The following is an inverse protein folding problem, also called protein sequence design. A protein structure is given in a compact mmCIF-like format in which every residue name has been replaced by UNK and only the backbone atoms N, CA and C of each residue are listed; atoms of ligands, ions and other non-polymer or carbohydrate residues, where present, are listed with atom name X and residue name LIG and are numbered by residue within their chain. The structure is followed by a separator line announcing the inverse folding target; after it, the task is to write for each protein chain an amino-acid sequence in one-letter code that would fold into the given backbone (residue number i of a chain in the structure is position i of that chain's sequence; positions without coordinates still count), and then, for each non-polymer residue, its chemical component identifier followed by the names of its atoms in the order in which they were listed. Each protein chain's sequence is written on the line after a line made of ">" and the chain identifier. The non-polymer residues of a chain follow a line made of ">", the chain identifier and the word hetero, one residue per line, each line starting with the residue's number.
data_IF_762150928904
#
_entry.id   IF_762150928904
#
_cell.length_a   1.000
_cell.length_b   1.000
_cell.length_c   1.000
_cell.angle_alpha   90.00
_cell.angle_beta   90.00
_cell.angle_gamma   90.00
#
_symmetry.space_group_name_H-M   'P 1'
#
loop_
_entity.id
_entity.type
_entity.pdbx_description
1 polymer ?
#
# COMPACT_ATOMS: atom_id res chain seq x y z
N UNK A 1 -8.27 -7.94 -21.92
CA UNK A 1 -7.17 -8.86 -21.60
C UNK A 1 -6.86 -8.99 -19.87
N UNK A 2 -7.73 -9.33 -19.33
CA UNK A 2 -7.41 -9.77 -18.24
C UNK A 2 -6.21 -10.46 -17.30
N UNK A 3 -4.98 -9.48 -17.46
CA UNK A 3 -3.73 -9.97 -16.95
C UNK A 3 -3.68 -10.76 -15.63
N UNK A 4 -3.36 -12.16 -15.39
CA UNK A 4 -3.20 -13.30 -14.58
C UNK A 4 -1.99 -12.67 -13.55
N UNK A 5 -2.15 -12.19 -12.07
CA UNK A 5 -1.08 -11.53 -11.09
C UNK A 5 -0.09 -12.97 -11.25
N UNK A 6 -0.18 -13.51 -11.71
CA UNK A 6 0.90 -14.60 -11.08
C UNK A 6 1.72 -15.12 -12.69
N UNK A 7 1.49 -13.65 -13.79
CA UNK A 7 2.16 -14.30 -14.69
C UNK A 7 3.86 -13.92 -14.36
N UNK A 8 4.66 -14.37 -15.19
CA UNK A 8 6.25 -14.09 -14.83
C UNK A 8 6.48 -15.00 -13.00
N UNK A 9 5.64 -15.36 -12.64
CA UNK A 9 5.99 -15.96 -11.22
C UNK A 9 6.93 -17.05 -11.40
N UNK A 10 6.89 -17.90 -12.82
CA UNK A 10 7.63 -19.11 -12.97
C UNK A 10 9.12 -19.09 -12.40
N UNK A 11 9.49 -20.06 -12.22
CA UNK A 11 10.55 -20.07 -11.15
C UNK A 11 11.09 -19.10 -10.13
N UNK A 12 10.21 -18.32 -9.90
CA UNK A 12 10.36 -17.23 -8.83
C UNK A 12 10.71 -18.12 -7.15
N UNK A 13 11.17 -17.64 -6.22
CA UNK A 13 11.36 -18.07 -4.73
C UNK A 13 9.83 -18.34 -4.58
N UNK A 14 8.76 -17.23 -4.92
CA UNK A 14 7.64 -17.40 -4.50
C UNK A 14 6.74 -18.81 -5.05
N UNK A 15 6.74 -18.91 -5.83
CA UNK A 15 6.58 -19.86 -6.86
C UNK A 15 6.11 -21.80 -6.23
N UNK A 16 5.86 -21.77 -4.97
CA UNK A 16 5.25 -23.08 -4.31
C UNK A 16 4.18 -23.08 -4.08
N UNK A 17 4.08 -24.57 -4.53
CA UNK A 17 2.58 -25.68 -4.50
C UNK A 17 1.76 -24.85 -5.25
N UNK A 18 1.81 -25.09 -6.74
CA UNK A 18 1.19 -24.46 -7.30
C UNK A 18 0.39 -23.13 -7.54
N UNK A 19 -0.53 -23.03 -8.54
CA UNK A 19 -1.09 -21.78 -8.05
C UNK A 19 -1.66 -21.30 -7.08
N UNK A 20 -2.22 -22.09 -6.44
CA UNK A 20 -2.68 -21.65 -4.74
C UNK A 20 -1.76 -21.28 -4.17
N UNK A 21 -0.36 -22.14 -3.68
CA UNK A 21 0.36 -22.07 -3.00
C UNK A 21 0.98 -20.36 -3.16
N UNK A 22 1.65 -20.33 -4.82
CA UNK A 22 2.14 -19.01 -5.13
C UNK A 22 1.23 -17.66 -4.48
N UNK A 23 -0.23 -17.89 -5.32
CA UNK A 23 -0.57 -16.80 -4.31
C UNK A 23 -0.88 -16.10 -3.12
N UNK A 24 -1.14 -17.61 -1.91
CA UNK A 24 -1.03 -17.62 -1.03
C UNK A 24 0.34 -16.52 -0.53
N UNK A 25 1.72 -17.17 -1.12
CA UNK A 25 2.95 -16.50 -0.74
C UNK A 25 3.15 -15.37 -1.22
N UNK A 26 2.49 -15.02 -2.12
CA UNK A 26 3.02 -13.49 -2.77
C UNK A 26 2.29 -12.69 -2.13
N UNK A 27 0.62 -13.08 -1.74
CA UNK A 27 -0.36 -12.33 -1.09
C UNK A 27 -0.09 -12.05 0.49
N UNK A 28 0.52 -13.00 0.94
CA UNK A 28 0.94 -12.91 2.32
C UNK A 28 2.22 -11.72 2.29
N UNK A 29 2.92 -11.64 1.67
CA UNK A 29 4.74 -11.42 1.17
C UNK A 29 4.16 -9.89 1.13
N UNK A 30 3.38 -9.52 0.34
CA UNK A 30 3.33 -7.76 -0.26
C UNK A 30 2.27 -7.54 0.91
N UNK A 31 1.49 -8.61 1.43
CA UNK A 31 0.70 -7.78 3.01
C UNK A 31 1.63 -7.23 3.88
N UNK A 32 2.46 -8.72 4.36
CA UNK A 32 3.64 -7.60 5.17
C UNK A 32 4.01 -6.67 5.03
N UNK A 33 4.77 -6.59 3.81
CA UNK A 33 5.25 -4.92 3.41
C UNK A 33 4.28 -4.22 3.45
N UNK A 34 3.16 -4.08 3.52
CA UNK A 34 1.84 -3.04 3.82
C UNK A 34 1.61 -2.65 5.50
N UNK A 35 2.10 -3.71 6.38
CA UNK A 35 1.66 -3.99 7.56
C UNK A 35 3.11 -3.16 7.99
N UNK A 36 4.74 -3.28 7.43
CA UNK A 36 5.74 -3.03 7.83
C UNK A 36 6.24 -1.48 7.14
N UNK A 37 5.12 -0.83 6.08
CA UNK A 37 5.25 0.73 5.92
C UNK A 37 4.15 1.04 6.47
N UNK A 38 2.81 0.78 7.54
CA UNK A 38 2.14 1.70 7.97
C UNK A 38 2.23 1.29 9.57
N UNK A 39 3.43 0.81 9.96
CA UNK A 39 4.02 0.52 11.03
C UNK A 39 5.45 1.00 11.22
N UNK A 40 6.02 1.90 10.22
CA UNK A 40 6.95 2.49 10.00
C UNK A 40 6.37 4.07 10.19
N UNK A 41 5.06 4.41 9.45
CA UNK A 41 4.60 5.35 9.52
C UNK A 41 4.01 5.71 11.05
N UNK A 42 3.53 5.19 11.34
CA UNK A 42 3.12 4.83 13.05
C UNK A 42 3.71 5.34 13.79
N UNK A 43 5.93 4.55 13.96
CA UNK A 43 6.35 4.86 14.44
C UNK A 43 6.98 6.40 14.46
N UNK A 44 7.31 6.50 13.08
CA UNK A 44 7.97 7.93 13.29
C UNK A 44 6.66 9.05 13.25
N UNK A 45 5.19 9.59 13.43
CA UNK A 45 4.31 9.90 13.98
C UNK A 45 4.57 9.92 15.22
N UNK A 46 4.86 8.92 16.03
CA UNK A 46 5.14 8.98 17.68
C UNK A 46 6.18 9.06 18.22
N UNK A 47 7.52 9.10 17.21
CA UNK A 47 9.25 9.96 17.47
C UNK A 47 8.83 11.70 16.98
N UNK A 48 7.74 12.07 16.67
CA UNK A 48 7.49 13.82 16.26
C UNK A 48 6.10 14.05 17.03
N UNK A 49 6.10 13.45 18.52
CA UNK A 49 5.15 13.88 19.38
C UNK A 49 3.86 13.96 19.08
N UNK A 50 3.38 13.59 17.63
CA UNK A 50 1.93 13.39 17.32
C UNK A 50 1.03 11.94 18.04
N UNK A 51 0.93 12.14 18.84
CA UNK A 51 0.34 11.54 20.26
C UNK A 51 -1.24 11.58 19.23
N UNK A 52 -2.24 10.59 19.46
CA UNK A 52 -3.38 10.28 19.35
C UNK A 52 -3.90 10.92 20.73
N UNK A 53 -4.29 11.92 20.92
CA UNK A 53 -5.37 12.82 21.77
C UNK A 53 -6.67 12.79 22.10
N UNK A 54 -6.67 11.94 22.77
CA UNK A 54 -8.67 11.71 23.16
C UNK A 54 -9.15 10.81 21.60
N UNK A 55 -10.17 10.98 20.96
CA UNK A 55 -11.02 10.66 19.62
C UNK A 55 -10.06 11.47 18.37
N UNK A 56 -9.56 12.67 18.92
CA UNK A 56 -8.76 13.48 17.51
C UNK A 56 -7.42 12.34 17.34
N UNK A 57 -7.54 11.54 16.05
CA UNK A 57 -6.02 11.35 15.17
C UNK A 57 -5.07 12.52 15.09
N UNK A 58 -4.06 12.10 14.88
CA UNK A 58 -2.98 13.41 14.33
C UNK A 58 -3.22 13.76 13.43
N UNK A 59 -3.64 14.75 12.65
CA UNK A 59 -3.43 15.06 11.20
C UNK A 59 -2.55 15.29 10.25
N UNK A 60 -2.19 13.92 10.27
CA UNK A 60 -1.26 13.64 9.30
C UNK A 60 -1.23 12.85 8.24
N UNK A 61 -1.84 13.41 7.08
CA UNK A 61 -2.66 13.03 6.05
C UNK A 61 -1.46 12.10 5.09
N UNK A 62 -0.76 12.75 4.98
CA UNK A 62 0.87 12.14 3.94
C UNK A 62 1.34 10.51 4.76
N UNK A 63 1.31 10.86 6.29
CA UNK A 63 1.86 9.80 6.95
C UNK A 63 1.23 8.14 7.27
N UNK A 64 -0.61 8.69 6.84
CA UNK A 64 -1.37 8.25 6.74
C UNK A 64 -1.84 7.63 5.28
N UNK A 65 -1.11 8.04 4.65
CA UNK A 65 -1.82 7.46 3.24
C UNK A 65 -0.66 6.58 2.38
N UNK A 66 0.76 7.07 2.22
CA UNK A 66 1.76 6.60 1.60
C UNK A 66 2.38 5.46 1.86
N UNK A 67 2.72 5.85 3.58
CA UNK A 67 3.73 4.36 3.76
C UNK A 67 3.32 3.19 3.21
N UNK A 68 2.38 2.20 3.33
CA UNK A 68 2.29 1.09 3.17
C UNK A 68 2.36 1.03 1.59
N UNK A 69 1.72 2.11 0.89
CA UNK A 69 1.67 2.15 -0.85
C UNK A 69 3.17 1.84 -1.40
N UNK A 70 4.00 3.13 -0.70
CA UNK A 70 5.71 3.10 -1.04
C UNK A 70 5.77 1.32 -0.38
N UNK A 71 5.68 1.37 0.43
CA UNK A 71 6.68 -0.19 1.01
C UNK A 71 5.77 -1.68 -0.10
N UNK A 72 4.81 -1.24 -0.06
CA UNK A 72 4.60 -2.73 -1.34
C UNK A 72 4.99 -2.57 -2.66
N UNK A 73 4.87 -1.47 -3.09
CA UNK A 73 5.61 -1.34 -4.06
C UNK A 73 6.68 -1.40 -4.14
N UNK A 74 7.69 -0.98 -3.44
CA UNK A 74 9.12 -1.25 -3.10
C UNK A 74 9.26 -2.43 -3.07
N UNK A 75 8.80 -3.09 -2.63
CA UNK A 75 9.24 -4.82 -2.16
C UNK A 75 8.67 -5.45 -2.97
N UNK A 76 7.60 -4.85 -4.08
CA UNK A 76 7.18 -5.68 -5.03
C UNK A 76 8.29 -5.42 -6.29
N UNK A 77 9.26 -4.30 -6.38
CA UNK A 77 10.09 -4.25 -7.32
C UNK A 77 11.23 -5.26 -7.07
N UNK A 78 11.58 -5.37 -5.75
CA UNK A 78 13.29 -5.65 -5.22
C UNK A 78 13.20 -6.85 -5.44
N UNK A 79 11.95 -7.63 -4.81
CA UNK A 79 11.63 -9.18 -4.56
C UNK A 79 11.11 -10.03 -5.21
N UNK A 80 9.99 -9.51 -6.36
CA UNK A 80 8.98 -9.98 -7.60
C UNK A 80 9.64 -10.49 -8.71
N UNK A 81 11.11 -10.01 -9.02
CA UNK A 81 12.02 -10.39 -9.92
C UNK A 81 11.22 -10.43 -10.96
N UNK A 82 10.65 -11.71 -12.19
CA UNK A 82 10.55 -12.12 -13.33
C UNK A 82 8.78 -11.50 -13.39
N UNK A 83 8.06 -11.20 -12.16
CA UNK A 83 6.52 -11.16 -11.89
C UNK A 83 5.89 -9.85 -12.96
N UNK A 84 5.11 -10.14 -13.42
CA UNK A 84 4.43 -9.10 -14.37
C UNK A 84 4.30 -7.99 -13.29
N UNK A 85 4.08 -7.94 -11.75
CA UNK A 85 3.92 -7.37 -10.99
C UNK A 85 5.29 -6.26 -10.37
N UNK A 86 6.27 -6.73 -10.92
CA UNK A 86 7.66 -5.86 -11.12
C UNK A 86 8.26 -5.60 -12.29
N UNK A 87 7.02 -5.46 -13.34
CA UNK A 87 7.32 -5.16 -14.49
C UNK A 87 7.77 -3.36 -14.63
N UNK A 88 9.12 -3.42 -14.93
CA UNK A 88 9.64 -1.62 -15.24
C UNK A 88 8.82 -0.54 -16.02
N UNK A 89 7.53 -1.25 -16.74
CA UNK A 89 6.25 -0.51 -17.44
C UNK A 89 5.48 -0.06 -16.27
N UNK A 90 5.64 -0.86 -15.41
CA UNK A 90 4.46 -0.55 -14.03
C UNK A 90 5.14 0.48 -12.93
N UNK A 91 6.24 1.10 -13.46
CA UNK A 91 7.00 2.18 -12.50
C UNK A 91 6.67 3.17 -12.95
N UNK A 92 6.40 3.95 -13.48
CA UNK A 92 5.23 4.97 -13.82
C UNK A 92 3.77 4.91 -13.00
N UNK A 93 3.19 4.35 -13.54
CA UNK A 93 2.15 3.89 -12.96
C UNK A 93 1.99 4.07 -11.62
N UNK A 94 2.84 3.17 -10.57
CA UNK A 94 3.05 3.12 -9.39
C UNK A 94 3.75 4.50 -8.78
N UNK A 95 3.95 4.96 -9.23
CA UNK A 95 4.47 6.63 -8.59
C UNK A 95 3.30 7.03 -8.88
N UNK A 96 2.60 7.33 -10.29
CA UNK A 96 1.25 8.18 -10.40
C UNK A 96 0.55 7.83 -8.92
N UNK A 97 0.36 6.84 -8.41
CA UNK A 97 -0.47 6.03 -7.52
C UNK A 97 -0.24 6.91 -6.69
N UNK A 98 0.68 6.54 -5.87
CA UNK A 98 1.79 7.09 -4.54
C UNK A 98 1.04 8.29 -4.95
N UNK A 99 1.66 9.45 -5.65
CA UNK A 99 1.26 10.99 -5.81
C UNK A 99 -0.62 11.26 -5.83
N UNK A 100 -1.16 10.12 -6.73
CA UNK A 100 -2.75 10.41 -6.31
C UNK A 100 -3.55 9.97 -5.33
N UNK A 101 -2.86 9.16 -4.39
CA UNK A 101 -3.51 8.26 -3.27
C UNK A 101 -3.40 9.51 -2.04
N UNK A 102 -2.51 10.46 -2.10
CA UNK A 102 -3.05 11.80 -0.83
C UNK A 102 -4.59 12.47 -1.18
N UNK A 103 -5.14 12.77 -2.55
CA UNK A 103 -5.92 13.31 -3.24
C UNK A 103 -6.93 12.40 -3.18
N UNK A 104 -6.86 11.23 -3.32
CA UNK A 104 -7.72 10.58 -3.44
C UNK A 104 -8.82 10.27 -2.43
N UNK A 105 -7.51 9.82 -1.25
CA UNK A 105 -8.00 9.47 0.38
C UNK A 105 -8.73 11.39 0.52
N UNK A 106 -8.36 12.19 0.21
CA UNK A 106 -8.80 13.63 0.95
C UNK A 106 -10.07 13.99 0.28
N UNK A 107 -10.34 13.11 -1.28
CA UNK A 107 -11.31 13.67 -1.76
C UNK A 107 -12.64 12.65 -1.29
N UNK A 108 -12.02 11.55 -1.17
CA UNK A 108 -13.24 10.69 -0.40
C UNK A 108 -13.91 10.85 1.14
N UNK A 109 -12.63 11.48 2.38
CA UNK A 109 -13.23 12.29 3.33
C UNK A 109 -13.70 13.39 3.01
N UNK A 110 -13.43 13.96 2.19
CA UNK A 110 -14.26 15.24 2.40
C UNK A 110 -15.85 14.98 1.98
N UNK A 111 -15.71 13.70 0.64
CA UNK A 111 -17.71 13.35 0.55
C UNK A 111 -17.74 12.62 1.51
N UNK A 112 -17.18 12.11 2.34
CA UNK A 112 -17.75 11.39 3.86
C UNK A 112 -18.70 12.38 4.35
N UNK A 113 -17.94 13.47 4.70
CA UNK A 113 -17.91 14.38 5.69
C UNK A 113 -19.30 15.10 4.79
N UNK A 114 -19.36 15.16 3.34
CA UNK A 114 -20.58 15.93 3.16
C UNK A 114 -21.55 15.56 3.22
N UNK A 115 -21.59 14.24 3.03
CA UNK A 115 -22.91 13.60 3.43
C UNK A 115 -23.05 12.71 4.61
N UNK A 116 -22.50 13.53 6.07
CA UNK A 116 -22.87 13.13 7.18
C UNK A 116 -21.97 11.25 7.41
N UNK A 117 -21.42 10.69 6.37
CA UNK A 117 -20.99 9.56 7.07
C UNK A 117 -19.98 9.30 7.46
N UNK A 118 -18.97 10.59 7.89
CA UNK A 118 -17.67 11.00 8.72
C UNK A 118 -18.13 11.51 9.48
N UNK A 119 -17.76 12.05 10.77
CA UNK A 119 -17.77 13.13 11.66
C UNK A 119 -16.71 13.83 11.11
N UNK A 120 -15.70 14.25 10.34
CA UNK A 120 -14.56 15.03 10.61
C UNK A 120 -14.36 14.52 8.88
N UNK A 121 -13.52 15.92 8.13
CA UNK A 121 -13.15 15.86 6.90
C UNK A 121 -11.59 15.20 6.26
N UNK A 122 -10.98 14.69 7.16
CA UNK A 122 -10.02 14.26 7.29
C UNK A 122 -9.72 12.44 7.05
#
# INVERSE_FOLDING_TARGET
>A
VFAHPLIGSEGAWFSVGGANGTAFILGSFLGLACLVGDSTGSFVKRRRGLKREGEISSKAPLLDTLPFAIMVFLWGQLFLGSSILAAEELRLPMLALVLITPVLHRSFNLIGYKIGWKDVPY
#
